data_IF_399946788228
#
_entry.id   IF_399946788228
#
_cell.length_a   1.000
_cell.length_b   1.000
_cell.length_c   1.000
_cell.angle_alpha   90.00
_cell.angle_beta   90.00
_cell.angle_gamma   90.00
#
_symmetry.space_group_name_H-M   'P 1'
#
loop_
_entity.id
_entity.type
_entity.pdbx_description
1 polymer ?
#
# COMPACT_ATOMS: atom_id res chain seq x y z
N UNK A 1 5.40 -0.52 -6.33
CA UNK A 1 6.41 -1.01 -5.34
C UNK A 1 7.99 0.20 -5.49
N UNK A 2 8.08 0.77 -4.60
CA UNK A 2 9.59 1.34 -4.24
C UNK A 2 10.66 0.72 -5.68
N UNK A 3 11.46 1.36 -6.06
CA UNK A 3 13.00 0.76 -6.84
C UNK A 3 13.36 -0.04 -5.41
N UNK A 4 14.10 -1.31 -6.35
CA UNK A 4 14.86 -2.14 -5.39
C UNK A 4 14.08 -3.03 -4.14
N UNK A 5 12.90 -2.70 -4.77
CA UNK A 5 12.09 -3.78 -3.57
C UNK A 5 11.16 -4.78 -3.87
N UNK A 6 11.01 -5.88 -3.96
CA UNK A 6 9.75 -6.38 -4.63
C UNK A 6 9.00 -7.03 -3.30
N UNK A 7 7.48 -7.75 -3.70
CA UNK A 7 6.70 -8.22 -2.64
C UNK A 7 6.97 -9.69 -2.60
N UNK A 8 7.36 -10.19 -1.81
CA UNK A 8 7.06 -12.12 -1.51
C UNK A 8 5.50 -12.55 -1.80
N UNK A 9 5.58 -13.64 -2.54
CA UNK A 9 4.22 -14.28 -2.81
C UNK A 9 3.64 -14.69 -1.16
N UNK A 10 3.75 -14.72 -0.40
CA UNK A 10 3.27 -14.53 1.06
C UNK A 10 2.30 -13.13 0.75
N UNK A 11 2.29 -12.29 0.91
CA UNK A 11 1.70 -11.07 0.42
C UNK A 11 0.59 -11.28 0.12
N UNK A 12 0.23 -12.13 -0.97
CA UNK A 12 -0.81 -12.51 -1.43
C UNK A 12 -2.05 -13.15 -0.39
N UNK A 13 -1.41 -13.89 0.72
CA UNK A 13 -2.16 -15.00 1.31
C UNK A 13 -2.56 -13.74 2.70
N UNK A 14 -1.69 -12.84 2.93
CA UNK A 14 -1.61 -11.84 3.79
C UNK A 14 -2.85 -10.88 3.82
N UNK A 15 -3.19 -10.62 2.69
CA UNK A 15 -3.86 -9.39 2.06
C UNK A 15 -5.10 -10.15 1.74
N UNK A 16 -5.46 -11.47 1.47
CA UNK A 16 -6.68 -12.06 0.95
C UNK A 16 -7.10 -12.43 2.40
N UNK A 17 -6.35 -12.87 3.57
CA UNK A 17 -6.93 -12.53 4.95
C UNK A 17 -7.91 -11.42 5.50
N UNK A 18 -8.16 -10.56 4.27
CA UNK A 18 -9.12 -9.25 4.98
C UNK A 18 -10.12 -9.52 4.42
N UNK A 19 -11.31 -8.84 5.22
CA UNK A 19 -12.86 -8.94 4.68
C UNK A 19 -13.23 -8.43 3.65
N UNK A 20 -12.68 -7.61 2.97
CA UNK A 20 -13.34 -6.86 2.13
C UNK A 20 -11.70 -6.92 0.91
N UNK A 21 -11.06 -7.76 0.64
CA UNK A 21 -10.44 -8.24 -0.51
C UNK A 21 -11.13 -9.89 -1.39
N UNK A 22 -11.15 -9.21 -2.51
CA UNK A 22 -12.11 -9.88 -3.49
C UNK A 22 -10.76 -10.68 -4.20
N UNK A 23 -9.73 -10.40 -4.46
CA UNK A 23 -8.36 -10.33 -5.45
C UNK A 23 -6.99 -9.59 -4.95
N UNK A 24 -6.14 -10.31 -5.46
CA UNK A 24 -4.41 -10.12 -5.03
C UNK A 24 -4.10 -10.24 -6.65
N UNK A 25 -3.19 -8.99 -7.12
CA UNK A 25 -2.48 -9.53 -8.25
C UNK A 25 -1.24 -9.01 -8.26
N UNK A 26 -0.18 -9.95 -8.44
CA UNK A 26 1.45 -9.21 -7.79
C UNK A 26 1.60 -9.64 -8.80
N UNK A 27 2.46 -8.60 -9.07
CA UNK A 27 3.56 -8.39 -10.31
C UNK A 27 5.16 -8.19 -9.79
N UNK A 28 5.91 -8.27 -10.36
CA UNK A 28 7.67 -7.67 -10.10
C UNK A 28 7.41 -6.47 -9.23
N UNK A 29 7.07 -5.38 -9.82
CA UNK A 29 7.12 -4.04 -9.31
C UNK A 29 5.82 -3.41 -9.01
N UNK A 30 4.58 -4.39 -9.28
CA UNK A 30 3.41 -3.20 -8.38
C UNK A 30 2.33 -5.19 -8.02
N UNK A 31 1.66 -4.09 -6.86
CA UNK A 31 0.55 -4.81 -6.27
C UNK A 31 -0.52 -4.49 -6.62
N UNK A 32 -1.58 -5.19 -7.08
CA UNK A 32 -3.06 -4.44 -7.25
C UNK A 32 -4.13 -5.29 -6.10
N UNK A 33 -5.26 -4.46 -5.56
CA UNK A 33 -5.67 -5.15 -4.69
C UNK A 33 -7.14 -4.73 -4.87
N UNK A 34 -8.02 -5.67 -5.40
CA UNK A 34 -9.55 -5.16 -5.87
C UNK A 34 -10.56 -5.53 -4.35
N UNK A 35 -10.83 -4.64 -4.26
CA UNK A 35 -11.91 -5.01 -3.05
C UNK A 35 -13.28 -4.74 -3.43
N UNK A 36 -14.26 -4.98 -2.65
CA UNK A 36 -15.61 -5.42 -2.58
C UNK A 36 -16.62 -4.45 -2.23
N UNK A 37 -15.72 -3.32 -1.49
CA UNK A 37 -16.05 -1.95 -1.35
C UNK A 37 -15.38 -1.43 0.09
N UNK A 38 -15.38 -0.15 -1.12
CA UNK A 38 -15.04 0.91 0.34
C UNK A 38 -16.09 1.29 1.02
N UNK A 39 -16.25 1.36 2.92
CA UNK A 39 -16.92 2.02 3.38
C UNK A 39 -16.89 3.24 3.70
N UNK A 40 -17.29 4.63 4.84
CA UNK A 40 -17.22 5.69 5.15
C UNK A 40 -15.77 5.52 6.02
N UNK A 41 -15.56 4.27 6.68
CA UNK A 41 -14.84 4.02 7.57
C UNK A 41 -13.27 3.55 6.92
N UNK A 42 -12.63 4.23 7.32
CA UNK A 42 -11.05 4.27 7.37
C UNK A 42 -10.47 2.77 7.43
N UNK A 43 -10.41 1.96 6.16
CA UNK A 43 -9.73 0.94 5.67
C UNK A 43 -8.12 0.62 5.70
N UNK A 44 -7.43 -0.15 6.37
CA UNK A 44 -6.00 -0.35 6.20
C UNK A 44 -5.82 -1.50 6.01
N UNK A 45 -4.65 -1.57 5.14
CA UNK A 45 -4.29 -2.97 4.56
C UNK A 45 -2.49 -2.54 4.57
N UNK A 46 -1.57 -3.88 5.16
CA UNK A 46 -0.53 -3.44 4.92
C UNK A 46 -0.02 -4.60 4.22
N UNK A 47 1.22 -4.39 3.41
CA UNK A 47 2.14 -5.42 2.78
C UNK A 47 3.43 -5.59 3.42
N UNK A 48 4.12 -6.96 3.16
CA UNK A 48 5.29 -6.61 3.11
C UNK A 48 6.37 -6.66 2.02
N UNK A 49 7.36 -5.44 1.92
CA UNK A 49 8.13 -5.55 0.58
C UNK A 49 10.02 -5.80 1.22
N UNK A 50 10.32 -6.78 0.56
CA UNK A 50 12.04 -6.84 0.82
C UNK A 50 12.95 -6.26 -0.46
N UNK A 51 13.78 -5.52 0.45
CA UNK A 51 14.57 -5.15 -0.68
C UNK A 51 15.93 -6.06 -1.62
N UNK A 52 15.42 -6.04 -2.95
CA UNK A 52 16.38 -6.91 -3.72
C UNK A 52 17.53 -6.20 -4.06
N UNK A 53 17.99 -5.21 -4.20
CA UNK A 53 18.91 -4.59 -4.55
C UNK A 53 19.04 -2.53 -3.77
N UNK A 54 20.03 -2.47 -3.47
CA UNK A 54 20.39 -1.62 -2.94
C UNK A 54 20.88 -0.45 -3.98
N UNK A 55 19.33 0.56 -4.22
CA UNK A 55 19.28 1.59 -4.80
C UNK A 55 19.71 2.85 -4.46
N UNK A 56 20.73 3.69 -4.80
CA UNK A 56 21.10 5.39 -4.50
C UNK A 56 20.07 6.13 -5.08
N UNK A 57 19.96 6.05 -5.95
CA UNK A 57 18.56 7.23 -6.37
C UNK A 57 17.10 6.50 -6.20
N UNK A 58 16.67 6.27 -5.20
CA UNK A 58 15.52 5.84 -5.13
C UNK A 58 14.18 6.72 -5.85
N UNK A 59 13.14 5.62 -6.96
CA UNK A 59 12.36 6.37 -7.40
C UNK A 59 10.85 5.71 -6.34
N UNK A 60 10.12 6.98 -6.44
CA UNK A 60 8.71 6.69 -5.27
C UNK A 60 7.85 5.80 -5.99
N UNK A 61 6.99 5.28 -5.09
CA UNK A 61 6.60 4.22 -5.44
C UNK A 61 4.71 5.19 -5.66
N UNK A 62 4.03 5.25 -6.51
CA UNK A 62 2.71 5.48 -6.82
C UNK A 62 1.89 4.76 -5.51
N UNK A 63 1.03 5.19 -4.74
CA UNK A 63 -0.36 4.63 -4.40
C UNK A 63 -1.32 5.35 -5.36
N UNK A 64 -2.23 4.27 -5.93
CA UNK A 64 -3.40 4.99 -6.73
C UNK A 64 -4.61 4.24 -6.29
N UNK A 65 -5.69 4.43 -5.74
CA UNK A 65 -6.73 4.28 -5.25
C UNK A 65 -7.91 4.72 -6.23
N UNK A 66 -8.88 3.82 -6.61
CA UNK A 66 -9.63 4.42 -7.64
C UNK A 66 -10.92 3.28 -7.54
N UNK A 67 -12.11 3.98 -8.24
CA UNK A 67 -13.85 3.10 -8.22
C UNK A 67 -13.29 2.46 -9.67
N UNK A 68 -13.39 1.01 -9.35
CA UNK A 68 -12.92 -0.04 -10.67
C UNK A 68 -13.65 -0.04 -12.08
N UNK A 69 -15.23 1.01 -11.79
CA UNK A 69 -16.16 0.98 -12.93
C UNK A 69 -16.03 2.55 -13.51
N UNK A 70 -14.92 3.53 -12.68
CA UNK A 70 -14.99 4.95 -12.64
C UNK A 70 -13.61 5.18 -12.45
N UNK A 71 -12.47 4.71 -13.52
CA UNK A 71 -11.44 5.18 -13.04
C UNK A 71 -10.24 6.80 -13.54
N UNK A 72 -11.78 7.27 -13.60
CA UNK A 72 -11.53 8.78 -13.96
C UNK A 72 -11.34 9.61 -12.78
N UNK A 73 -11.85 9.08 -11.87
CA UNK A 73 -11.98 9.55 -10.10
C UNK A 73 -11.00 8.63 -9.43
N UNK A 74 -10.03 9.25 -9.32
CA UNK A 74 -8.74 8.89 -8.58
C UNK A 74 -8.36 9.52 -7.02
N UNK A 75 -7.39 9.21 -6.13
CA UNK A 75 -6.84 9.45 -5.16
C UNK A 75 -5.51 8.61 -5.44
N UNK A 76 -4.44 9.50 -5.61
CA UNK A 76 -2.95 9.36 -5.76
C UNK A 76 -2.01 9.78 -4.60
N UNK A 77 -1.21 8.98 -3.92
CA UNK A 77 0.06 9.79 -3.29
C UNK A 77 1.37 8.70 -4.12
N UNK A 78 2.86 9.26 -3.45
CA UNK A 78 3.97 9.08 -2.93
C UNK A 78 4.49 8.48 -2.15
N UNK A 79 4.97 7.37 -2.44
CA UNK A 79 5.45 6.65 -0.70
C UNK A 79 7.05 6.37 -1.15
N UNK A 80 8.01 6.60 -0.26
CA UNK A 80 9.31 5.85 -0.12
C UNK A 80 9.73 5.53 1.18
N UNK A 81 10.10 4.70 0.97
CA UNK A 81 10.47 3.85 2.04
C UNK A 81 12.08 4.31 2.89
N UNK A 82 11.50 4.35 4.10
CA UNK A 82 12.75 5.01 5.02
C UNK A 82 13.76 3.90 5.26
N UNK A 83 15.04 3.57 4.77
CA UNK A 83 15.98 2.58 5.26
C UNK A 83 16.77 3.41 5.94
N UNK A 84 16.76 2.30 7.25
CA UNK A 84 18.03 3.16 8.08
C UNK A 84 19.22 2.19 7.57
N UNK A 85 19.78 3.62 6.93
CA UNK A 85 21.19 2.92 6.24
C UNK A 85 22.01 3.04 7.59
N UNK A 86 22.71 2.11 8.21
CA UNK A 86 23.55 2.05 8.97
C UNK A 86 25.02 2.95 9.18
N UNK A 87 24.94 4.07 9.55
CA UNK A 87 25.97 4.81 10.06
C UNK A 87 27.16 4.06 10.84
N UNK A 88 27.89 4.14 10.19
CA UNK A 88 29.58 3.28 10.80
C UNK A 88 29.06 3.09 12.56
N UNK A 89 29.25 1.93 13.52
CA UNK A 89 28.59 1.77 14.39
C UNK A 89 29.16 2.87 15.45
N UNK A 90 27.75 3.53 16.00
CA UNK A 90 28.44 4.17 17.39
C UNK A 90 27.02 3.80 18.71
N UNK A 91 27.08 2.86 19.55
CA UNK A 91 25.91 2.29 20.43
C UNK A 91 25.62 3.54 21.13
N UNK A 92 24.06 3.59 21.15
CA UNK A 92 23.81 4.26 21.96
C UNK A 92 22.31 3.67 22.48
N UNK A 93 22.36 3.22 23.40
CA UNK A 93 20.81 2.65 24.45
C UNK A 93 20.21 3.66 24.71
N UNK A 94 18.90 4.10 24.09
CA UNK A 94 17.95 5.17 24.40
C UNK A 94 16.09 4.67 24.45
N UNK A 95 16.15 3.42 25.60
CA UNK A 95 14.64 3.22 26.27
C UNK A 95 14.01 4.65 25.86
N UNK A 96 12.54 4.91 25.31
CA UNK A 96 11.43 5.79 25.82
C UNK A 96 10.44 5.19 25.06
N UNK A 97 9.32 4.77 25.86
CA UNK A 97 7.96 4.42 25.82
C UNK A 97 6.63 5.49 25.44
N UNK A 98 5.82 5.13 24.70
CA UNK A 98 4.43 6.39 24.44
C UNK A 98 3.48 5.11 24.42
N UNK A 99 2.10 4.93 25.85
CA UNK A 99 1.16 5.00 25.39
C UNK A 99 0.07 4.61 24.46
N UNK A 100 -0.71 3.78 24.11
CA UNK A 100 -2.09 4.32 23.70
C UNK A 100 -2.83 3.80 24.18
N UNK A 101 -4.22 4.41 24.41
CA UNK A 101 -4.97 4.03 25.65
C UNK A 101 -6.58 4.03 24.68
N UNK A 102 -7.13 2.74 25.52
CA UNK A 102 -8.32 2.29 24.96
C UNK A 102 -9.54 3.33 24.32
N UNK A 103 -10.38 2.94 23.24
CA UNK A 103 -11.75 3.16 23.74
C UNK A 103 -12.43 1.49 22.71
N UNK A 104 -13.75 1.16 22.82
CA UNK A 104 -15.11 0.52 22.48
C UNK A 104 -16.03 1.72 22.10
N UNK A 105 -16.75 1.49 20.70
CA UNK A 105 -18.23 1.86 20.74
C UNK A 105 -18.22 1.02 19.73
N UNK A 106 -19.43 1.07 18.47
CA UNK A 106 -20.41 0.26 18.41
C UNK A 106 -21.62 0.38 17.48
N UNK A 107 -22.23 -1.33 17.41
CA UNK A 107 -23.41 -1.14 16.49
C UNK A 107 -23.55 -0.99 15.02
N UNK A 108 -23.68 -1.88 13.73
CA UNK A 108 -24.83 -1.35 12.93
C UNK A 108 -25.05 -0.61 11.91
N UNK A 109 -24.99 -1.19 10.67
CA UNK A 109 -26.09 -1.26 9.59
C UNK A 109 -25.81 -1.99 8.41
N UNK A 110 -26.64 -3.08 7.93
CA UNK A 110 -26.70 -3.45 7.37
C UNK A 110 -26.96 -3.18 5.89
N UNK A 111 -25.57 -3.25 4.55
CA UNK A 111 -25.64 -2.27 3.34
C UNK A 111 -25.98 -3.13 2.15
N UNK A 112 -26.96 -3.95 1.71
CA UNK A 112 -26.87 -4.80 0.75
C UNK A 112 -25.80 -4.28 -0.64
N UNK A 113 -24.62 -4.81 -1.23
CA UNK A 113 -23.87 -4.60 -2.08
C UNK A 113 -24.43 -4.12 -2.85
N UNK A 114 -24.45 -2.99 -4.08
CA UNK A 114 -24.98 -2.45 -5.34
C UNK A 114 -23.82 -2.29 -5.97
N UNK A 115 -24.15 -2.69 -7.82
CA UNK A 115 -23.07 -3.00 -8.57
C UNK A 115 -21.95 -2.22 -9.15
N UNK A 116 -22.28 -0.74 -8.04
CA UNK A 116 -21.07 0.04 -8.13
C UNK A 116 -20.08 0.31 -7.02
N UNK A 117 -20.13 -0.85 -6.23
CA UNK A 117 -18.94 -0.60 -5.26
C UNK A 117 -17.48 -0.96 -4.79
N UNK A 118 -17.40 -1.80 -6.45
CA UNK A 118 -16.09 -2.23 -6.47
C UNK A 118 -14.95 -1.41 -6.29
N UNK A 119 -14.02 -0.91 -5.33
CA UNK A 119 -12.66 -0.21 -5.50
C UNK A 119 -11.29 -1.47 -6.01
N UNK A 120 -9.93 -0.30 -6.72
CA UNK A 120 -8.53 -0.73 -6.73
C UNK A 120 -8.13 -0.23 -6.15
N UNK A 121 -6.47 -0.95 -5.94
CA UNK A 121 -5.52 -0.31 -4.63
C UNK A 121 -4.58 -0.79 -6.02
N UNK A 122 -4.02 0.07 -6.52
CA UNK A 122 -2.39 -0.05 -6.95
C UNK A 122 -1.16 0.51 -6.21
N UNK A 123 -0.29 -0.24 -6.16
CA UNK A 123 1.10 0.15 -5.77
C UNK A 123 2.17 0.10 -6.85
N UNK A 124 2.59 0.68 -7.55
CA UNK A 124 3.29 0.44 -8.69
C UNK A 124 4.55 1.50 -8.53
N UNK A 125 5.59 1.25 -9.42
CA UNK A 125 7.27 2.59 -8.76
C UNK A 125 6.41 3.45 -10.18
N UNK A 126 6.98 4.75 -9.71
CA UNK A 126 6.78 5.73 -10.80
C UNK A 126 7.80 5.69 -12.18
N UNK A 127 7.04 5.28 -13.06
CA UNK A 127 7.25 5.63 -13.97
C UNK A 127 7.26 6.96 -14.33
N UNK A 128 9.06 7.36 -15.24
CA UNK A 128 8.83 8.65 -15.82
C UNK A 128 8.54 8.47 -17.04
N UNK A 129 7.32 9.25 -17.78
CA UNK A 129 7.01 9.43 -19.08
C UNK A 129 8.85 10.15 -19.68
N UNK A 130 9.25 9.31 -20.51
CA UNK A 130 10.00 9.99 -21.42
C UNK A 130 9.47 11.48 -21.30
N UNK A 131 9.95 12.48 -20.89
CA UNK A 131 10.26 13.95 -21.39
C UNK A 131 11.39 13.84 -22.20
N UNK A 132 11.49 13.20 -23.85
CA UNK A 132 12.21 13.68 -25.03
C UNK A 132 11.43 15.34 -25.36
N UNK A 133 11.78 15.88 -24.87
CA UNK A 133 12.11 17.31 -25.19
C UNK A 133 12.54 17.19 -26.55
N UNK A 134 12.05 17.07 -27.68
CA UNK A 134 12.64 17.55 -28.96
C UNK A 134 13.39 18.54 -29.33
#
# INVERSE_FOLDING_TARGET
MPSGFSSPGIVKDQLMGNTFVKRVLLSINSVTIYLLKMDSSAQTYSLTANQVEVVNNRQPAVVKVYDYYEPGEYAEVLHIPIIHMPLDEETTTGSESSDEVTTTSSTALDEVPTKHSMSSVEVSTLNQEDTNVT
#
